data_IF_082992540241
#
_entry.id   IF_082992540241
#
_cell.length_a   1.000
_cell.length_b   1.000
_cell.length_c   1.000
_cell.angle_alpha   90.00
_cell.angle_beta   90.00
_cell.angle_gamma   90.00
#
_symmetry.space_group_name_H-M   'P 1'
#
loop_
_entity.id
_entity.type
_entity.pdbx_description
1 polymer ?
#
# COMPACT_ATOMS: atom_id res chain seq x y z
N UNK A 1 39.29 -18.74 -23.42
CA UNK A 1 37.99 -19.63 -23.58
C UNK A 1 37.45 -19.43 -22.40
N UNK A 2 37.80 -20.17 -20.92
CA UNK A 2 37.39 -19.50 -19.59
C UNK A 2 37.13 -18.26 -19.09
N UNK A 3 37.86 -17.76 -19.54
CA UNK A 3 37.61 -15.83 -19.56
C UNK A 3 36.51 -15.11 -20.05
N UNK A 4 36.24 -16.10 -20.83
CA UNK A 4 35.19 -15.52 -22.31
C UNK A 4 33.97 -16.32 -21.67
N UNK A 5 33.80 -17.30 -21.40
CA UNK A 5 32.56 -17.82 -20.50
C UNK A 5 32.44 -17.35 -19.32
N UNK A 6 33.74 -17.03 -18.31
CA UNK A 6 32.97 -16.73 -17.07
C UNK A 6 32.73 -15.10 -17.35
N UNK A 7 33.03 -14.26 -18.17
CA UNK A 7 32.38 -12.93 -18.64
C UNK A 7 31.40 -13.29 -18.90
N UNK A 8 30.84 -14.21 -19.79
CA UNK A 8 29.69 -14.27 -20.02
C UNK A 8 28.36 -14.66 -18.87
N UNK A 9 29.05 -16.05 -18.15
CA UNK A 9 28.40 -15.81 -16.94
C UNK A 9 27.86 -15.15 -16.00
N UNK A 10 28.64 -13.62 -15.85
CA UNK A 10 28.81 -12.35 -14.99
C UNK A 10 27.90 -11.74 -15.67
N UNK A 11 27.83 -11.85 -16.99
CA UNK A 11 26.36 -10.85 -17.88
C UNK A 11 25.18 -11.30 -17.35
N UNK A 12 25.38 -12.53 -17.75
CA UNK A 12 24.06 -13.41 -17.45
C UNK A 12 23.11 -12.99 -15.90
N UNK A 13 23.85 -13.49 -14.83
CA UNK A 13 23.77 -13.74 -13.31
C UNK A 13 23.33 -11.85 -13.62
N UNK A 14 23.97 -10.99 -13.70
CA UNK A 14 23.39 -9.53 -13.55
C UNK A 14 22.60 -9.18 -14.39
N UNK A 15 21.97 -9.74 -15.63
CA UNK A 15 20.97 -10.01 -16.29
C UNK A 15 19.43 -10.64 -15.70
N UNK A 16 20.07 -11.73 -15.01
CA UNK A 16 18.54 -12.51 -13.98
C UNK A 16 18.19 -11.72 -12.90
N UNK A 17 19.59 -11.38 -11.73
CA UNK A 17 19.13 -10.24 -10.89
C UNK A 17 18.40 -9.04 -11.26
N UNK A 18 18.44 -8.83 -12.35
CA UNK A 18 17.79 -7.46 -12.89
C UNK A 18 16.57 -7.56 -13.35
N UNK A 19 16.20 -8.50 -14.30
CA UNK A 19 15.05 -9.42 -14.19
C UNK A 19 13.98 -9.15 -13.21
N UNK A 20 14.33 -9.91 -12.03
CA UNK A 20 13.86 -10.29 -10.80
C UNK A 20 13.55 -8.81 -10.25
N UNK A 21 14.55 -8.01 -10.05
CA UNK A 21 14.33 -6.66 -9.44
C UNK A 21 12.86 -6.33 -10.26
N UNK A 22 13.16 -5.77 -12.00
CA UNK A 22 12.03 -5.79 -12.22
C UNK A 22 10.68 -6.19 -12.51
N UNK A 23 11.01 -7.13 -11.69
CA UNK A 23 9.48 -8.64 -11.75
C UNK A 23 8.78 -8.00 -10.02
N UNK A 24 10.12 -7.75 -9.25
CA UNK A 24 9.18 -7.68 -7.85
C UNK A 24 8.70 -6.18 -7.99
N UNK A 25 9.31 -4.96 -8.75
CA UNK A 25 8.70 -3.81 -8.65
C UNK A 25 7.65 -3.37 -9.33
N UNK A 26 7.68 -4.21 -10.09
CA UNK A 26 5.85 -4.35 -10.85
C UNK A 26 5.06 -5.06 -10.12
N UNK A 27 5.19 -6.19 -9.15
CA UNK A 27 4.75 -6.91 -8.12
C UNK A 27 4.32 -5.71 -7.01
N UNK A 28 5.17 -4.68 -6.81
CA UNK A 28 4.82 -3.73 -5.89
C UNK A 28 4.21 -2.19 -6.34
N UNK A 29 4.06 -1.79 -7.66
CA UNK A 29 3.32 -1.12 -8.42
C UNK A 29 1.88 -1.80 -8.27
N UNK A 30 1.58 -2.89 -8.46
CA UNK A 30 0.10 -3.79 -8.07
C UNK A 30 -0.84 -3.39 -9.21
N UNK A 31 0.32 -3.17 -10.79
CA UNK A 31 -1.00 -3.01 -11.94
C UNK A 31 -0.79 -4.56 -12.66
N UNK A 32 -2.06 -5.54 -13.14
CA UNK A 32 -1.69 -6.54 -13.53
C UNK A 32 -1.11 -6.27 -14.73
N UNK A 33 -1.73 -5.24 -15.26
CA UNK A 33 -1.18 -4.96 -16.47
C UNK A 33 0.57 -4.93 -17.22
N UNK A 34 0.97 -4.19 -16.26
CA UNK A 34 1.99 -4.44 -15.96
C UNK A 34 2.89 -5.39 -15.84
N UNK A 35 2.44 -6.24 -14.29
CA UNK A 35 2.76 -7.50 -14.24
C UNK A 35 2.90 -8.48 -15.04
N UNK A 36 1.72 -8.70 -15.75
CA UNK A 36 1.73 -9.47 -16.91
C UNK A 36 2.93 -9.29 -18.26
N UNK A 37 2.61 -8.23 -18.88
CA UNK A 37 3.63 -7.60 -19.87
C UNK A 37 5.24 -8.22 -19.20
N UNK A 38 5.68 -7.55 -17.82
CA UNK A 38 6.67 -8.07 -17.43
C UNK A 38 7.21 -9.32 -17.33
N UNK A 39 6.39 -10.50 -16.41
CA UNK A 39 6.01 -11.62 -16.66
C UNK A 39 6.69 -12.54 -18.47
N UNK A 40 5.96 -12.14 -18.61
CA UNK A 40 5.71 -12.65 -20.56
C UNK A 40 7.50 -12.19 -20.93
N UNK A 41 7.80 -11.03 -20.63
CA UNK A 41 9.04 -10.45 -21.30
C UNK A 41 10.35 -11.29 -20.19
N UNK A 42 10.09 -11.89 -18.92
CA UNK A 42 11.12 -12.61 -18.13
C UNK A 42 10.77 -13.67 -18.88
N UNK A 43 10.11 -14.53 -19.15
CA UNK A 43 9.63 -15.69 -19.43
C UNK A 43 10.09 -15.99 -20.53
N UNK A 44 9.95 -15.25 -22.15
CA UNK A 44 10.89 -14.98 -23.20
C UNK A 44 12.55 -15.06 -23.05
N UNK A 45 12.94 -13.87 -22.12
CA UNK A 45 14.19 -13.88 -22.14
C UNK A 45 14.82 -15.10 -20.90
N UNK A 46 14.14 -15.74 -20.25
CA UNK A 46 14.49 -16.90 -19.66
C UNK A 46 14.79 -18.34 -20.34
N UNK A 47 14.19 -18.47 -21.46
CA UNK A 47 14.36 -19.47 -22.33
C UNK A 47 15.29 -19.59 -23.14
N UNK A 48 15.86 -18.46 -23.43
CA UNK A 48 17.28 -17.85 -24.51
C UNK A 48 18.47 -18.08 -23.71
N UNK A 49 18.20 -17.43 -21.84
CA UNK A 49 19.21 -17.80 -20.91
C UNK A 49 19.49 -19.30 -20.82
N UNK A 50 18.37 -20.38 -20.29
CA UNK A 50 18.16 -21.56 -20.46
C UNK A 50 18.90 -22.34 -22.02
N UNK A 51 18.55 -22.39 -22.88
CA UNK A 51 18.91 -22.59 -23.94
C UNK A 51 20.43 -22.72 -23.85
N UNK A 52 20.97 -21.65 -23.69
CA UNK A 52 22.54 -21.22 -23.51
C UNK A 52 23.08 -21.59 -22.27
N UNK A 53 22.62 -22.03 -21.25
CA UNK A 53 23.89 -22.35 -19.93
C UNK A 53 23.13 -23.33 -19.19
N UNK A 54 21.62 -24.22 -19.62
CA UNK A 54 20.94 -24.93 -18.45
C UNK A 54 20.33 -24.15 -17.80
N UNK A 55 20.26 -25.30 -16.69
CA UNK A 55 19.88 -24.22 -15.64
C UNK A 55 20.76 -23.20 -15.03
N UNK A 56 20.22 -22.39 -14.25
CA UNK A 56 21.04 -21.32 -13.83
C UNK A 56 21.73 -21.60 -12.53
N UNK A 57 22.22 -22.71 -12.23
CA UNK A 57 22.72 -23.43 -10.67
C UNK A 57 23.80 -22.61 -10.13
N UNK A 58 23.64 -22.41 -8.94
CA UNK A 58 24.24 -21.73 -8.16
C UNK A 58 26.35 -21.45 -8.65
N UNK A 59 26.44 -22.73 -9.22
CA UNK A 59 27.89 -22.93 -9.64
C UNK A 59 27.80 -21.55 -11.16
N UNK A 60 27.21 -22.05 -11.67
CA UNK A 60 26.76 -20.92 -12.78
C UNK A 60 27.04 -19.70 -12.67
N UNK A 61 25.98 -19.18 -12.11
CA UNK A 61 25.54 -17.61 -11.74
C UNK A 61 25.77 -16.95 -10.49
N UNK A 62 26.06 -18.20 -9.07
CA UNK A 62 25.60 -17.35 -7.88
C UNK A 62 24.50 -18.16 -7.30
N UNK A 63 24.07 -17.74 -5.84
CA UNK A 63 23.60 -18.01 -5.25
C UNK A 63 21.91 -17.28 -5.44
N UNK A 64 22.15 -15.93 -5.45
CA UNK A 64 21.08 -14.99 -5.78
C UNK A 64 20.92 -14.69 -6.81
N UNK A 65 21.31 -15.19 -7.78
CA UNK A 65 20.98 -15.31 -9.36
C UNK A 65 20.42 -16.38 -9.82
N UNK A 66 20.62 -17.74 -9.02
CA UNK A 66 20.11 -19.23 -9.13
C UNK A 66 18.58 -18.89 -8.44
N UNK A 67 18.33 -18.29 -7.16
CA UNK A 67 16.99 -18.14 -6.56
C UNK A 67 16.37 -16.99 -7.65
N UNK A 68 16.94 -15.95 -7.99
CA UNK A 68 16.00 -14.95 -9.02
C UNK A 68 15.71 -15.75 -9.92
N UNK A 69 16.35 -16.75 -10.46
CA UNK A 69 16.35 -17.51 -11.74
C UNK A 69 14.93 -18.44 -11.37
N UNK A 70 14.26 -18.77 -10.49
CA UNK A 70 13.34 -19.89 -9.96
C UNK A 70 12.00 -19.00 -9.94
N UNK A 71 12.20 -17.51 -9.12
CA UNK A 71 11.55 -16.58 -8.93
C UNK A 71 10.67 -16.33 -10.49
N UNK A 72 11.21 -16.05 -11.81
CA UNK A 72 10.80 -15.93 -12.36
C UNK A 72 10.29 -16.61 -13.47
N UNK A 73 10.74 -17.82 -12.91
CA UNK A 73 10.11 -19.33 -13.21
C UNK A 73 8.60 -19.58 -13.08
N UNK A 74 8.74 -19.31 -11.34
CA UNK A 74 7.13 -19.43 -10.58
C UNK A 74 6.32 -18.03 -11.15
N UNK A 75 6.50 -17.38 -11.46
CA UNK A 75 5.38 -16.08 -11.90
C UNK A 75 5.40 -16.63 -13.85
N UNK A 76 5.62 -17.47 -14.37
CA UNK A 76 5.63 -17.84 -16.32
C UNK A 76 3.93 -18.93 -15.97
N UNK A 77 2.86 -18.33 -15.11
CA UNK A 77 2.13 -19.23 -14.45
C UNK A 77 1.22 -19.51 -15.75
N UNK A 78 1.25 -18.94 -17.21
CA UNK A 78 0.26 -19.09 -18.22
C UNK A 78 1.52 -19.99 -19.48
N UNK A 79 2.18 -20.49 -18.90
CA UNK A 79 3.65 -21.51 -19.52
C UNK A 79 3.60 -22.75 -18.44
N UNK A 80 3.11 -23.94 -18.62
CA UNK A 80 2.57 -24.97 -18.04
C UNK A 80 4.30 -25.68 -18.26
N UNK A 81 4.36 -25.69 -19.73
CA UNK A 81 5.31 -26.55 -20.41
C UNK A 81 6.55 -25.87 -19.77
N UNK A 82 6.70 -24.23 -20.04
CA UNK A 82 7.95 -24.25 -19.76
C UNK A 82 8.53 -24.34 -18.06
N UNK A 83 7.44 -24.89 -17.43
CA UNK A 83 7.66 -24.19 -15.74
C UNK A 83 7.86 -25.80 -15.42
N UNK A 84 7.65 -26.81 -15.95
CA UNK A 84 7.46 -28.31 -16.37
C UNK A 84 9.21 -28.68 -16.69
N UNK A 85 9.39 -27.84 -17.90
CA UNK A 85 11.10 -28.12 -17.99
C UNK A 85 12.23 -27.59 -17.23
N UNK A 86 11.63 -26.15 -16.55
CA UNK A 86 12.56 -25.76 -15.84
C UNK A 86 12.71 -26.88 -13.92
N UNK A 87 11.80 -27.25 -13.87
CA UNK A 87 11.50 -28.24 -12.87
C UNK A 87 12.30 -29.27 -13.48
N UNK A 88 12.44 -30.22 -13.95
CA UNK A 88 13.33 -31.21 -14.94
C UNK A 88 14.89 -30.81 -14.76
N UNK A 89 14.59 -29.37 -15.26
CA UNK A 89 16.46 -28.99 -15.71
C UNK A 89 17.09 -28.83 -13.96
N UNK A 90 16.17 -28.61 -12.93
CA UNK A 90 16.21 -28.42 -11.71
C UNK A 90 16.86 -29.27 -10.61
N UNK A 91 15.98 -30.56 -11.05
CA UNK A 91 15.85 -31.95 -10.74
C UNK A 91 17.60 -32.31 -11.44
N UNK A 92 17.73 -32.34 -12.38
CA UNK A 92 19.02 -33.06 -13.23
C UNK A 92 20.13 -32.17 -12.56
N UNK A 93 20.51 -30.99 -12.00
CA UNK A 93 21.43 -30.49 -11.03
C UNK A 93 21.82 -31.20 -10.51
N UNK A 94 22.74 -30.97 -9.52
CA UNK A 94 23.78 -31.71 -8.41
C UNK A 94 22.51 -31.01 -6.77
N UNK A 95 22.04 -31.60 -6.38
CA UNK A 95 21.82 -31.22 -4.47
C UNK A 95 22.23 -29.78 -4.72
N UNK A 96 22.92 -29.98 -4.55
CA UNK A 96 23.79 -28.59 -3.12
C UNK A 96 23.89 -26.99 -4.49
N UNK A 97 22.88 -27.78 -5.86
CA UNK A 97 23.29 -26.48 -7.19
C UNK A 97 22.05 -25.75 -7.00
N UNK A 98 20.90 -26.14 -6.67
CA UNK A 98 19.73 -25.78 -6.51
C UNK A 98 19.18 -26.10 -4.88
N UNK A 99 18.26 -24.72 -4.70
CA UNK A 99 17.88 -24.99 -3.27
C UNK A 99 16.64 -25.49 -3.73
N UNK A 100 16.35 -26.69 -2.56
CA UNK A 100 15.53 -27.63 -2.64
C UNK A 100 14.27 -26.96 -2.24
N UNK A 101 13.92 -26.24 -1.69
CA UNK A 101 12.49 -25.58 -1.04
C UNK A 101 11.88 -25.00 -2.61
N UNK A 102 12.94 -24.26 -3.04
CA UNK A 102 12.60 -24.28 -4.17
C UNK A 102 12.11 -25.18 -5.49
N UNK A 103 12.58 -26.34 -5.35
CA UNK A 103 12.25 -27.61 -5.89
C UNK A 103 10.40 -27.82 -5.64
N UNK A 104 10.30 -27.37 -3.96
CA UNK A 104 9.44 -28.24 -3.56
C UNK A 104 7.68 -27.20 -3.53
N UNK A 105 8.32 -25.98 -3.95
CA UNK A 105 7.52 -24.54 -4.16
C UNK A 105 6.68 -24.74 -5.64
N UNK A 106 8.23 -25.25 -6.64
CA UNK A 106 7.36 -25.41 -8.19
C UNK A 106 7.01 -26.62 -8.55
N UNK A 107 7.13 -27.76 -7.85
CA UNK A 107 6.33 -28.74 -8.17
C UNK A 107 4.95 -28.86 -7.32
N UNK A 108 4.42 -28.12 -6.25
CA UNK A 108 3.67 -28.36 -5.89
C UNK A 108 2.83 -27.53 -6.76
N UNK A 109 3.29 -26.02 -6.87
CA UNK A 109 2.61 -25.05 -8.17
C UNK A 109 1.98 -25.58 -9.16
N UNK A 110 2.82 -26.17 -10.03
CA UNK A 110 2.67 -27.34 -11.09
C UNK A 110 1.55 -28.46 -11.11
N UNK A 111 1.56 -28.59 -9.49
CA UNK A 111 0.38 -29.78 -9.62
C UNK A 111 -0.82 -29.53 -9.07
N UNK A 112 -1.23 -28.21 -8.80
CA UNK A 112 -2.17 -27.60 -8.31
C UNK A 112 -2.91 -26.99 -9.53
N UNK A 113 -1.90 -26.42 -10.41
CA UNK A 113 -2.43 -25.61 -11.68
C UNK A 113 -2.83 -26.20 -12.60
N UNK A 114 -2.72 -28.06 -12.89
CA UNK A 114 -3.06 -29.41 -12.90
C UNK A 114 -4.01 -29.79 -12.49
N UNK A 115 -4.69 -29.58 -11.40
CA UNK A 115 -5.95 -30.09 -10.14
C UNK A 115 -5.51 -31.36 -9.94
N UNK A 116 -4.05 -31.15 -9.82
CA UNK A 116 -3.48 -32.45 -8.53
C UNK A 116 -2.95 -32.18 -7.25
N UNK A 117 -3.35 -33.15 -6.57
CA UNK A 117 -2.75 -32.93 -5.37
C UNK A 117 -1.18 -32.59 -4.87
N UNK A 118 -1.24 -31.51 -4.09
CA UNK A 118 0.42 -30.85 -4.04
C UNK A 118 0.87 -31.99 -2.61
N UNK A 119 1.98 -31.91 -3.05
CA UNK A 119 3.11 -32.77 -2.24
C UNK A 119 3.71 -31.95 -0.80
N UNK A 120 4.10 -30.71 -0.52
CA UNK A 120 4.95 -29.88 0.44
C UNK A 120 3.70 -29.01 0.93
N UNK A 121 2.43 -28.86 0.54
CA UNK A 121 1.44 -28.13 1.29
C UNK A 121 1.80 -26.61 0.62
N UNK A 122 2.80 -26.25 -0.15
CA UNK A 122 3.23 -24.63 -0.09
C UNK A 122 2.31 -23.38 -1.56
N UNK A 123 1.34 -24.39 -1.70
CA UNK A 123 -0.32 -23.69 -2.34
C UNK A 123 -1.19 -23.69 -1.42
N UNK A 124 -1.96 -22.18 -1.40
CA UNK A 124 -3.20 -21.81 -0.91
C UNK A 124 -4.17 -21.25 -1.65
N UNK A 125 -5.36 -21.72 -1.47
CA UNK A 125 -6.55 -20.51 -2.15
C UNK A 125 -7.63 -20.01 -1.07
N UNK A 126 -7.89 -19.15 -0.95
CA UNK A 126 -9.36 -18.76 -0.57
C UNK A 126 -10.71 -19.18 -0.69
N UNK A 127 -11.17 -20.02 0.37
CA UNK A 127 -12.57 -20.78 0.55
C UNK A 127 -13.30 -19.40 1.34
N UNK A 128 -14.25 -19.55 1.08
CA UNK A 128 -15.30 -18.80 1.34
C UNK A 128 -15.64 -18.75 2.41
N UNK A 129 -15.73 -19.55 3.32
CA UNK A 129 -16.22 -20.51 4.34
C UNK A 129 -15.49 -20.51 5.61
N UNK A 130 -13.88 -20.87 5.48
CA UNK A 130 -12.83 -21.16 5.63
C UNK A 130 -11.75 -20.30 6.07
N UNK A 131 -11.50 -19.04 4.82
CA UNK A 131 -10.58 -17.87 4.92
C UNK A 131 -9.44 -18.89 3.97
N UNK A 132 -8.32 -18.34 4.37
CA UNK A 132 -7.10 -18.68 3.02
C UNK A 132 -6.73 -20.20 4.34
N UNK A 133 -6.98 -21.17 3.39
CA UNK A 133 -6.31 -22.83 3.46
C UNK A 133 -5.64 -23.24 2.51
N UNK A 134 -4.66 -24.11 2.67
CA UNK A 134 -3.69 -24.81 1.60
C UNK A 134 -4.89 -25.12 0.63
N UNK A 135 -4.17 -25.41 -0.69
CA UNK A 135 -4.62 -26.40 -1.88
C UNK A 135 -4.58 -28.04 -0.87
N UNK A 136 -5.46 -29.18 -1.29
CA UNK A 136 -5.13 -30.49 -1.14
C UNK A 136 -4.33 -31.00 -0.96
N UNK A 137 -3.73 -31.43 -0.16
CA UNK A 137 -1.94 -32.33 0.37
C UNK A 137 -2.14 -33.51 0.19
N UNK A 138 -1.78 -34.72 -0.90
CA UNK A 138 -1.31 -35.77 -1.12
C UNK A 138 -0.91 -36.08 0.26
N UNK A 139 -0.92 -37.47 1.07
CA UNK A 139 -0.36 -38.14 2.00
C UNK A 139 0.08 -37.19 2.77
N UNK A 140 -0.99 -36.33 3.59
CA UNK A 140 -0.69 -35.60 5.00
C UNK A 140 -0.07 -36.02 5.86
N UNK A 141 0.34 -37.63 5.78
CA UNK A 141 0.82 -38.14 7.34
C UNK A 141 2.54 -37.92 7.08
N UNK A 142 2.57 -38.09 5.78
CA UNK A 142 4.40 -38.17 5.98
C UNK A 142 4.46 -36.66 5.19
N UNK A 143 3.81 -35.80 5.32
CA UNK A 143 3.95 -34.41 4.65
C UNK A 143 5.20 -33.80 5.35
N UNK A 144 5.37 -33.68 7.12
CA UNK A 144 6.35 -33.25 7.23
C UNK A 144 8.19 -33.80 7.29
N UNK A 145 8.13 -35.04 6.95
CA UNK A 145 9.13 -36.08 6.49
C UNK A 145 10.06 -35.26 4.97
N UNK A 146 8.64 -35.31 4.21
CA UNK A 146 8.99 -34.98 2.63
C UNK A 146 9.61 -32.73 3.06
N UNK A 147 9.10 -32.29 3.95
CA UNK A 147 9.53 -30.89 3.92
C UNK A 147 10.70 -30.80 4.30
N UNK A 148 11.04 -32.06 5.31
CA UNK A 148 12.56 -32.14 5.81
C UNK A 148 13.53 -32.34 5.12
N UNK A 149 12.93 -33.13 4.12
CA UNK A 149 13.82 -33.81 3.03
C UNK A 149 14.40 -32.56 1.87
N UNK A 150 13.09 -31.77 1.77
CA UNK A 150 13.55 -30.26 0.90
C UNK A 150 14.29 -29.11 2.08
N UNK A 151 14.44 -29.14 3.15
CA UNK A 151 15.37 -28.35 4.27
C UNK A 151 14.13 -27.00 4.37
N UNK A 152 12.68 -27.60 4.79
CA UNK A 152 11.49 -27.17 5.32
C UNK A 152 11.66 -27.20 6.24
N UNK A 153 10.68 -26.19 7.05
CA UNK A 153 10.36 -26.06 8.48
C UNK A 153 8.79 -27.52 8.88
N UNK A 154 8.48 -27.78 9.59
CA UNK A 154 7.14 -28.58 9.87
C UNK A 154 6.16 -27.78 9.32
N UNK A 155 4.87 -28.52 8.42
CA UNK A 155 4.06 -27.64 7.95
C UNK A 155 3.09 -27.09 9.09
N UNK A 156 2.78 -27.20 10.11
CA UNK A 156 2.07 -26.87 10.88
C UNK A 156 2.47 -25.39 11.94
N UNK A 157 4.38 -25.26 11.32
CA UNK A 157 5.00 -23.98 12.03
C UNK A 157 4.08 -23.00 10.94
N UNK A 158 4.71 -23.75 9.53
CA UNK A 158 4.74 -22.69 8.50
C UNK A 158 2.82 -22.75 7.94
N UNK A 159 2.10 -23.24 8.24
CA UNK A 159 0.54 -22.92 8.06
C UNK A 159 0.10 -21.79 9.26
N UNK A 160 0.63 -22.05 10.27
CA UNK A 160 0.49 -20.67 11.31
C UNK A 160 0.69 -19.70 10.74
N UNK A 161 1.73 -19.60 10.57
CA UNK A 161 2.47 -18.37 10.04
C UNK A 161 1.86 -17.64 8.73
N UNK A 162 1.67 -18.80 7.80
CA UNK A 162 0.96 -17.73 6.52
C UNK A 162 -0.96 -17.53 7.13
N UNK A 163 -1.36 -18.18 7.53
CA UNK A 163 -2.49 -17.72 8.27
C UNK A 163 -2.78 -16.59 9.23
N UNK A 164 -1.86 -16.08 10.14
CA UNK A 164 -1.19 -15.17 10.42
C UNK A 164 -1.22 -13.74 9.95
N UNK A 165 -0.36 -13.74 8.61
CA UNK A 165 -0.09 -13.28 7.82
C UNK A 165 -1.83 -12.85 6.90
N UNK A 166 -1.98 -13.72 6.02
CA UNK A 166 -3.41 -13.08 5.70
C UNK A 166 -4.33 -13.17 6.59
N UNK A 167 -4.64 -12.96 8.13
CA UNK A 167 -5.87 -12.33 8.94
C UNK A 167 -5.31 -11.14 8.93
N UNK A 168 -3.79 -10.81 9.11
CA UNK A 168 -3.38 -9.77 9.19
C UNK A 168 -3.77 -8.81 7.86
N UNK A 169 -3.49 -9.30 6.72
CA UNK A 169 -3.72 -8.26 5.67
C UNK A 169 -4.86 -8.19 5.08
N UNK A 170 -6.02 -9.04 5.84
CA UNK A 170 -7.29 -9.24 5.10
C UNK A 170 -8.23 -8.90 6.44
N UNK A 171 -7.53 -7.94 7.52
CA UNK A 171 -7.83 -6.63 7.94
C UNK A 171 -8.01 -6.02 7.34
N UNK A 172 -9.10 -4.88 7.83
CA UNK A 172 -9.29 -3.61 7.52
C UNK A 172 -7.93 -2.32 7.86
N UNK A 173 -7.35 -2.90 8.71
CA UNK A 173 -6.27 -1.99 9.00
C UNK A 173 -4.94 -2.70 8.38
N UNK A 174 -4.67 -3.86 7.62
CA UNK A 174 -3.94 -4.87 6.98
C UNK A 174 -4.02 -3.75 5.31
N UNK A 175 -5.72 -3.88 5.04
CA UNK A 175 -5.86 -3.36 3.73
C UNK A 175 -5.26 -1.67 4.14
N UNK A 176 -5.24 -0.99 4.98
CA UNK A 176 -5.09 0.59 5.11
C UNK A 176 -3.69 0.95 5.46
N UNK A 177 -3.02 -0.20 6.03
CA UNK A 177 -1.27 -0.53 5.87
C UNK A 177 -0.84 -0.62 4.36
N UNK A 178 -1.36 -1.30 3.67
CA UNK A 178 -0.93 -2.16 2.19
C UNK A 178 -0.91 -0.59 1.21
N UNK A 179 -2.11 0.45 1.78
CA UNK A 179 -2.46 1.46 0.95
C UNK A 179 -1.51 1.99 1.45
N UNK A 180 -1.19 2.81 2.26
CA UNK A 180 -0.26 3.71 2.78
C UNK A 180 1.22 3.18 2.49
N UNK A 181 1.46 2.22 2.48
CA UNK A 181 2.92 1.46 1.82
C UNK A 181 2.84 1.67 0.77
N UNK A 182 2.28 1.84 -0.48
CA UNK A 182 2.25 1.89 -1.80
C UNK A 182 1.90 3.70 -1.91
N UNK A 183 1.06 4.19 -1.62
CA UNK A 183 0.64 6.10 -1.42
C UNK A 183 1.77 6.39 -0.66
N UNK A 184 2.94 5.99 -0.19
CA UNK A 184 4.04 6.44 0.38
C UNK A 184 4.87 6.36 -0.21
N UNK A 185 5.01 5.46 -0.88
CA UNK A 185 6.32 4.75 -1.26
C UNK A 185 7.03 3.89 -0.21
N UNK A 186 6.68 3.62 0.54
CA UNK A 186 7.73 2.99 2.27
C UNK A 186 7.98 1.25 2.17
N UNK A 187 8.63 1.32 2.36
CA UNK A 187 8.72 -0.13 2.71
C UNK A 187 7.66 -0.94 3.97
N UNK A 188 7.71 -1.94 3.72
CA UNK A 188 6.53 -2.87 4.67
C UNK A 188 6.99 -2.50 6.06
N UNK A 189 8.03 -2.65 6.60
CA UNK A 189 8.73 -2.69 8.11
C UNK A 189 7.98 -1.48 8.69
N UNK A 190 8.02 -0.07 7.66
CA UNK A 190 8.17 0.93 7.62
C UNK A 190 6.32 1.20 8.17
N UNK A 191 5.22 0.51 6.98
CA UNK A 191 4.25 0.99 7.26
C UNK A 191 3.38 0.58 8.47
N UNK A 192 4.19 -0.82 8.74
CA UNK A 192 3.90 -1.30 10.40
C UNK A 192 4.15 -0.47 11.21
N UNK A 193 4.78 0.21 11.19
CA UNK A 193 5.03 1.56 13.14
C UNK A 193 3.48 2.83 12.41
N UNK A 194 2.72 2.67 11.57
CA UNK A 194 1.94 3.78 11.29
C UNK A 194 0.72 3.07 12.44
N UNK A 195 0.40 4.12 13.48
CA UNK A 195 -0.35 3.48 13.96
C UNK A 195 -1.84 4.24 13.45
N UNK A 196 -2.84 3.01 13.53
CA UNK A 196 -4.19 3.35 13.09
C UNK A 196 -5.21 3.68 14.47
N UNK A 197 -6.22 4.57 14.14
CA UNK A 197 -7.75 4.54 15.24
C UNK A 197 -8.44 5.02 14.83
N UNK A 198 -9.84 4.97 14.81
CA UNK A 198 -11.07 5.36 14.37
C UNK A 198 -11.13 6.52 14.86
N UNK A 199 -11.69 7.10 14.94
CA UNK A 199 -12.36 8.87 15.08
C UNK A 199 -13.40 8.76 16.14
N UNK A 200 -13.94 7.90 16.65
CA UNK A 200 -14.47 7.80 17.79
C UNK A 200 -13.73 7.40 19.13
N UNK A 201 -12.52 7.01 18.74
CA UNK A 201 -11.45 6.34 19.49
C UNK A 201 -10.28 7.74 20.04
N UNK A 202 -10.88 9.13 19.21
CA UNK A 202 -9.53 10.19 19.25
C UNK A 202 -9.62 10.21 20.81
N UNK A 203 -8.39 10.92 21.02
CA UNK A 203 -7.54 11.19 22.25
C UNK A 203 -8.77 12.58 22.42
N UNK A 204 -8.16 12.99 24.41
CA UNK A 204 -9.41 14.15 24.63
C UNK A 204 -9.11 15.43 24.06
N UNK A 205 -8.16 15.79 23.61
CA UNK A 205 -8.08 17.03 22.78
C UNK A 205 -8.60 17.66 21.73
N UNK A 206 -8.96 16.30 20.74
CA UNK A 206 -9.66 16.05 19.56
C UNK A 206 -10.78 15.96 19.16
N UNK A 207 -11.98 15.19 20.73
CA UNK A 207 -12.61 15.38 20.95
C UNK A 207 -13.99 15.88 20.74
N UNK A 208 -13.71 17.59 20.98
CA UNK A 208 -14.11 18.49 20.72
C UNK A 208 -14.48 19.29 19.32
N UNK A 209 -13.24 18.61 18.44
CA UNK A 209 -13.21 18.88 16.94
C UNK A 209 -13.90 17.94 16.39
N UNK A 210 -14.19 16.61 16.85
CA UNK A 210 -15.13 15.52 16.11
C UNK A 210 -16.72 15.30 16.35
N UNK A 211 -16.75 16.15 17.90
CA UNK A 211 -17.84 16.07 18.22
C UNK A 211 -19.15 17.31 17.11
N UNK A 212 -18.12 18.56 17.00
CA UNK A 212 -19.12 19.73 16.24
C UNK A 212 -19.90 18.90 15.23
N UNK A 213 -19.39 18.06 14.32
CA UNK A 213 -20.47 17.59 13.59
C UNK A 213 -21.61 17.21 13.63
N UNK A 214 -21.77 16.38 14.90
CA UNK A 214 -22.55 15.39 15.37
C UNK A 214 -23.39 14.54 14.32
N UNK A 215 -22.34 13.94 13.39
CA UNK A 215 -22.67 13.02 12.39
C UNK A 215 -21.77 11.84 13.13
N UNK A 216 -22.64 10.77 13.08
CA UNK A 216 -21.93 8.96 13.81
C UNK A 216 -21.58 8.65 12.52
N UNK A 217 -21.82 8.97 11.30
CA UNK A 217 -20.94 8.32 10.43
C UNK A 217 -19.49 8.44 10.52
N UNK A 218 -18.93 9.56 10.89
CA UNK A 218 -17.14 9.64 10.94
C UNK A 218 -16.60 9.13 12.21
N UNK A 219 -17.68 8.32 12.78
CA UNK A 219 -16.89 7.30 14.05
C UNK A 219 -16.18 6.41 12.85
N UNK A 220 -16.78 5.96 11.99
CA UNK A 220 -15.83 4.95 10.76
C UNK A 220 -14.63 5.51 10.39
N UNK A 221 -14.34 6.60 10.37
CA UNK A 221 -13.02 7.09 9.71
C UNK A 221 -11.92 6.82 10.11
N UNK A 222 -10.97 6.63 9.53
CA UNK A 222 -9.90 5.90 10.28
C UNK A 222 -8.75 7.33 10.33
N UNK A 223 -7.90 7.18 11.51
CA UNK A 223 -6.97 8.25 11.12
C UNK A 223 -5.52 7.57 11.15
N UNK A 224 -4.66 7.74 10.12
CA UNK A 224 -3.03 6.92 10.47
C UNK A 224 -2.44 8.24 10.69
N UNK A 225 -1.91 7.73 12.14
CA UNK A 225 -0.82 8.74 12.48
C UNK A 225 0.59 8.24 12.00
N UNK A 226 1.08 8.75 10.91
CA UNK A 226 2.20 8.69 10.72
C UNK A 226 3.64 9.25 10.98
N UNK A 227 4.60 8.44 11.51
CA UNK A 227 5.76 8.60 12.30
C UNK A 227 6.37 9.81 11.27
N UNK A 228 7.37 10.65 12.09
CA UNK A 228 7.74 12.22 11.46
C UNK A 228 9.02 11.73 10.75
N UNK A 229 9.72 10.92 10.43
CA UNK A 229 10.35 10.03 9.75
C UNK A 229 10.38 9.68 8.25
N UNK A 230 8.68 9.39 8.32
CA UNK A 230 8.07 8.79 7.09
C UNK A 230 7.02 9.93 6.57
N UNK A 231 6.80 11.35 7.18
CA UNK A 231 6.22 12.35 6.90
C UNK A 231 7.03 12.78 5.57
N UNK A 232 5.90 13.22 4.44
CA UNK A 232 6.59 13.83 3.51
C UNK A 232 5.31 15.24 3.72
N UNK A 233 6.20 16.47 4.07
CA UNK A 233 5.73 17.59 4.05
C UNK A 233 5.01 17.73 2.33
N UNK A 234 3.40 17.80 2.03
CA UNK A 234 3.58 18.51 0.54
C UNK A 234 3.72 19.85 0.46
N UNK A 235 3.13 20.47 -0.57
CA UNK A 235 2.77 22.11 -0.94
C UNK A 235 2.05 22.80 0.22
N UNK A 236 0.79 21.97 1.10
CA UNK A 236 -0.11 22.01 2.28
C UNK A 236 0.55 22.59 3.06
N UNK A 237 -0.14 23.64 3.76
CA UNK A 237 0.38 24.19 4.95
C UNK A 237 0.04 23.11 6.55
N UNK A 238 -1.24 22.47 6.24
CA UNK A 238 -1.71 21.77 7.19
C UNK A 238 -0.37 20.13 7.74
N UNK A 239 -0.42 20.02 8.86
CA UNK A 239 0.18 18.47 9.25
C UNK A 239 -0.57 17.04 9.41
N UNK A 240 -1.36 17.62 8.13
CA UNK A 240 -2.49 16.58 8.04
C UNK A 240 -3.30 16.54 6.87
N UNK A 241 -3.52 15.82 6.08
CA UNK A 241 -4.58 15.63 5.13
C UNK A 241 -5.48 14.24 5.23
N UNK A 242 -6.67 14.70 4.41
CA UNK A 242 -7.65 13.84 4.27
C UNK A 242 -8.03 13.19 2.52
N UNK A 243 -8.01 11.74 2.55
CA UNK A 243 -8.76 11.21 1.33
C UNK A 243 -9.54 10.15 1.81
N UNK A 244 -10.96 10.53 1.32
CA UNK A 244 -12.02 9.37 1.59
C UNK A 244 -12.56 9.73 3.12
N UNK A 245 -12.03 8.12 3.79
CA UNK A 245 -12.36 8.33 5.21
C UNK A 245 -11.10 7.55 5.64
N UNK A 246 -10.23 7.98 5.15
CA UNK A 246 -8.87 8.34 5.68
C UNK A 246 -7.98 9.54 6.22
N UNK A 247 -7.94 9.51 7.27
CA UNK A 247 -6.93 11.00 7.38
C UNK A 247 -5.31 10.38 8.04
N UNK A 248 -4.64 11.34 7.60
CA UNK A 248 -3.44 11.11 7.46
C UNK A 248 -2.73 11.95 8.32
N UNK A 249 -2.12 12.01 9.32
CA UNK A 249 -1.70 13.05 10.46
C UNK A 249 -0.16 12.82 10.44
N UNK A 250 0.77 13.59 11.28
CA UNK A 250 1.86 13.63 11.79
C UNK A 250 2.00 13.61 13.03
N UNK A 251 2.76 12.32 13.72
CA UNK A 251 2.74 12.13 14.99
C UNK A 251 3.15 13.04 15.95
N UNK A 252 3.96 13.41 15.79
CA UNK A 252 4.50 14.82 16.70
C UNK A 252 3.74 15.74 16.41
N UNK A 253 2.50 15.60 15.73
CA UNK A 253 1.54 16.99 15.53
C UNK A 253 0.58 16.51 16.38
N UNK A 254 0.75 15.22 16.24
CA UNK A 254 -0.70 14.42 17.16
C UNK A 254 -0.85 14.21 18.47
N UNK A 255 0.75 14.19 19.05
CA UNK A 255 1.05 13.36 20.11
C UNK A 255 1.57 14.84 21.07
N UNK A 256 1.54 15.97 21.03
CA UNK A 256 1.62 16.93 21.28
C UNK A 256 0.59 17.24 22.57
N UNK A 257 1.55 17.62 23.88
CA UNK A 257 0.70 17.85 25.07
C UNK A 257 -0.11 19.43 25.19
N UNK A 258 0.24 20.57 24.43
CA UNK A 258 -0.40 21.69 24.54
C UNK A 258 -0.87 21.18 23.06
N UNK A 259 -2.15 22.31 22.87
CA UNK A 259 -3.11 22.13 21.73
C UNK A 259 -2.17 22.55 20.37
N UNK A 260 -1.57 21.52 19.57
CA UNK A 260 -1.01 22.09 18.47
C UNK A 260 -2.01 22.51 17.37
N UNK A 261 -2.95 22.26 17.30
CA UNK A 261 -4.18 22.56 16.34
C UNK A 261 -5.23 24.06 16.98
N UNK A 262 -4.76 24.74 17.34
CA UNK A 262 -5.54 25.98 17.50
C UNK A 262 -5.92 26.34 16.30
N UNK A 263 -5.85 26.22 15.72
CA UNK A 263 -6.94 26.54 13.62
C UNK A 263 -7.59 25.17 13.63
N UNK A 264 -8.00 24.08 14.31
CA UNK A 264 -8.50 23.09 14.41
C UNK A 264 -8.42 22.43 12.83
N UNK A 265 -7.13 22.06 12.31
CA UNK A 265 -6.74 21.38 11.10
C UNK A 265 -7.57 19.95 10.78
N UNK A 266 -7.69 19.55 12.29
CA UNK A 266 -8.36 17.87 12.52
C UNK A 266 -9.76 18.04 12.01
N UNK A 267 -10.22 18.95 12.38
CA UNK A 267 -12.01 19.47 12.10
C UNK A 267 -11.88 19.60 10.69
N UNK A 268 -10.54 20.06 9.85
CA UNK A 268 -10.96 20.48 8.71
C UNK A 268 -10.86 19.38 7.62
N UNK A 269 -10.28 18.47 8.33
CA UNK A 269 -9.83 16.89 7.56
C UNK A 269 -11.26 15.89 7.70
N UNK A 270 -11.77 16.33 9.31
CA UNK A 270 -13.26 15.80 9.14
C UNK A 270 -14.20 16.43 8.54
N UNK A 271 -14.02 17.60 8.48
CA UNK A 271 -15.53 18.29 7.28
C UNK A 271 -15.03 17.78 5.62
N UNK A 272 -13.27 17.45 5.27
CA UNK A 272 -14.00 16.86 3.90
C UNK A 272 -14.26 15.06 4.26
N UNK A 273 -13.83 13.94 5.53
CA UNK A 273 -14.53 13.40 4.86
C UNK A 273 -16.11 13.24 4.93
N UNK A 274 -16.52 13.95 5.71
CA UNK A 274 -17.93 14.98 6.39
C UNK A 274 -18.56 15.06 4.79
N UNK A 275 -17.76 15.83 3.60
CA UNK A 275 -18.45 16.19 2.60
C UNK A 275 -18.36 15.25 1.86
N UNK A 276 -17.48 14.07 1.89
CA UNK A 276 -17.14 12.84 1.30
C UNK A 276 -18.62 12.03 1.40
N UNK A 277 -18.71 11.34 2.36
CA UNK A 277 -19.99 11.07 2.51
C UNK A 277 -21.38 11.60 2.62
N UNK A 278 -21.89 12.55 1.93
CA UNK A 278 -22.45 13.77 2.01
C UNK A 278 -22.95 13.21 0.11
N UNK A 279 -21.70 12.57 -0.40
CA UNK A 279 -22.16 12.70 -2.28
C UNK A 279 -22.48 11.23 -2.51
N UNK A 280 -23.42 10.82 -3.40
CA UNK A 280 -23.83 9.92 -4.04
C UNK A 280 -23.00 9.30 -5.04
N UNK A 281 -21.50 9.36 -5.06
CA UNK A 281 -20.36 9.02 -5.62
C UNK A 281 -19.15 9.80 -5.38
N UNK A 282 -18.76 9.17 -5.76
CA UNK A 282 -16.73 9.45 -5.90
C UNK A 282 -16.67 10.35 -7.13
N UNK A 283 -17.22 10.26 -8.22
CA UNK A 283 -17.45 11.03 -9.46
C UNK A 283 -18.05 12.46 -9.34
N UNK A 284 -19.16 12.26 -8.45
CA UNK A 284 -19.16 13.49 -7.96
C UNK A 284 -18.62 14.30 -6.98
N UNK A 285 -17.87 13.80 -6.28
CA UNK A 285 -16.87 14.92 -5.53
C UNK A 285 -16.25 15.33 -6.27
N UNK A 286 -15.18 14.49 -6.96
CA UNK A 286 -14.41 14.65 -7.83
C UNK A 286 -15.22 15.92 -8.90
N UNK A 287 -15.96 16.01 -9.34
CA UNK A 287 -16.59 16.78 -10.01
C UNK A 287 -16.48 18.40 -9.36
N UNK A 288 -17.15 18.43 -8.26
CA UNK A 288 -17.00 19.70 -7.49
C UNK A 288 -15.95 19.98 -6.67
N UNK A 289 -14.20 19.67 -7.24
CA UNK A 289 -13.05 19.89 -6.95
C UNK A 289 -12.90 20.42 -8.24
N UNK A 290 -13.31 20.71 -9.69
CA UNK A 290 -13.26 21.06 -10.62
C UNK A 290 -14.18 22.21 -10.68
N UNK A 291 -14.85 23.05 -10.07
CA UNK A 291 -15.92 23.77 -9.86
C UNK A 291 -15.40 25.01 -8.98
N UNK A 292 -15.95 26.14 -9.56
CA UNK A 292 -15.38 27.79 -8.60
C UNK A 292 -16.63 27.51 -7.72
N UNK A 293 -16.27 27.98 -6.77
CA UNK A 293 -16.92 28.14 -5.09
C UNK A 293 -17.71 29.65 -5.13
N UNK A 294 -16.43 30.99 -5.76
CA UNK A 294 -17.19 32.01 -6.10
C UNK A 294 -16.79 32.31 -7.41
N UNK A 295 -18.20 32.76 -8.43
CA UNK A 295 -17.81 32.98 -10.02
C UNK A 295 -17.02 34.42 -10.01
N UNK A 296 -16.98 35.03 -9.02
CA UNK A 296 -16.04 36.40 -8.77
C UNK A 296 -14.53 36.47 -8.95
N UNK A 297 -14.24 34.85 -8.29
CA UNK A 297 -12.33 34.44 -8.03
C UNK A 297 -12.56 33.72 -9.21
N UNK A 298 -11.70 34.58 -9.89
CA UNK A 298 -10.69 34.18 -11.01
C UNK A 298 -9.83 33.18 -10.70
N UNK A 299 -9.87 31.20 -11.15
CA UNK A 299 -8.87 30.54 -10.99
C UNK A 299 -7.42 30.63 -11.63
N UNK A 300 -6.95 31.08 -11.14
CA UNK A 300 -5.32 31.14 -11.23
C UNK A 300 -4.21 31.51 -10.15
N UNK A 301 -3.54 30.61 -9.66
CA UNK A 301 -2.43 30.27 -8.55
C UNK A 301 -3.19 31.27 -7.31
N UNK A 302 -4.04 31.09 -7.07
CA UNK A 302 -5.07 30.91 -5.40
C UNK A 302 -5.36 29.68 -5.13
N UNK A 303 -5.02 29.58 -3.73
CA UNK A 303 -5.91 28.40 -2.61
C UNK A 303 -7.04 28.01 -3.60
N UNK A 304 -7.21 26.61 -3.35
CA UNK A 304 -8.62 26.24 -4.71
C UNK A 304 -9.99 26.54 -4.33
N UNK A 305 -10.32 27.48 -4.69
CA UNK A 305 -12.12 27.73 -5.14
C UNK A 305 -12.62 27.08 -5.59
N UNK A 306 -13.46 26.32 -4.45
CA UNK A 306 -14.08 25.17 -5.08
C UNK A 306 -14.91 24.30 -3.99
N UNK A 307 -16.17 24.41 -4.42
CA UNK A 307 -17.07 23.71 -3.31
C UNK A 307 -16.88 23.22 -2.25
N UNK A 308 -15.92 22.20 -2.49
CA UNK A 308 -15.08 21.12 -1.04
C UNK A 308 -14.27 21.77 -0.10
N UNK A 309 -13.40 22.79 -0.28
CA UNK A 309 -12.81 23.48 0.34
C UNK A 309 -13.60 24.31 0.87
N UNK A 310 -14.48 25.42 0.04
CA UNK A 310 -15.88 26.14 1.13
C UNK A 310 -16.41 25.51 1.90
N UNK A 311 -16.67 24.15 1.79
CA UNK A 311 -17.35 23.57 2.82
C UNK A 311 -16.29 23.10 4.10
N UNK A 312 -15.37 22.39 4.10
CA UNK A 312 -14.24 22.46 4.57
C UNK A 312 -14.08 23.59 5.63
N UNK A 313 -13.41 24.30 4.82
CA UNK A 313 -13.31 25.60 5.55
C UNK A 313 -14.46 26.67 6.51
N UNK A 314 -15.25 26.58 6.00
CA UNK A 314 -16.64 26.92 6.83
C UNK A 314 -17.18 26.35 8.10
N UNK A 315 -16.86 25.09 7.80
CA UNK A 315 -16.57 23.90 9.02
C UNK A 315 -15.83 24.47 9.87
N UNK A 316 -15.03 24.79 9.87
CA UNK A 316 -13.62 25.04 10.73
C UNK A 316 -13.91 26.24 11.25
N UNK A 317 -14.12 27.18 10.44
CA UNK A 317 -14.22 28.85 11.10
C UNK A 317 -15.94 28.86 12.01
N UNK A 318 -16.81 28.10 11.58
CA UNK A 318 -17.79 28.35 12.54
C UNK A 318 -17.64 27.57 13.90
N UNK A 319 -16.73 26.45 14.04
CA UNK A 319 -16.02 25.96 15.58
C UNK A 319 -15.24 26.92 15.59
N UNK A 320 -14.38 27.57 15.11
CA UNK A 320 -13.28 28.62 15.72
C UNK A 320 -14.48 29.39 16.60
N UNK A 321 -15.45 30.15 15.86
CA UNK A 321 -16.32 31.01 16.52
C UNK A 321 -16.73 30.34 17.36
N UNK A 322 -17.61 29.14 17.75
CA UNK A 322 -17.96 28.47 18.84
C UNK A 322 -16.90 28.66 19.73
N UNK A 323 -15.38 28.57 19.46
CA UNK A 323 -14.52 28.55 20.19
C UNK A 323 -14.38 29.66 21.20
N UNK A 324 -15.23 31.01 21.09
CA UNK A 324 -14.46 32.63 20.87
C UNK A 324 -13.42 32.98 20.11
N UNK A 325 -13.22 32.94 19.12
CA UNK A 325 -12.24 33.42 18.49
C UNK A 325 -13.13 34.24 17.59
N UNK A 326 -12.74 35.52 17.27
CA UNK A 326 -12.83 36.81 16.23
C UNK A 326 -12.73 36.20 14.98
N UNK A 327 -13.53 36.90 14.10
CA UNK A 327 -13.25 36.92 12.26
C UNK A 327 -11.68 37.18 12.33
N UNK A 328 -11.07 38.52 13.26
CA UNK A 328 -9.87 39.21 13.45
C UNK A 328 -9.06 38.00 13.35
N UNK A 329 -8.89 36.95 14.42
CA UNK A 329 -8.36 36.38 15.23
C UNK A 329 -8.15 35.03 14.25
N UNK A 330 -9.16 34.58 13.73
CA UNK A 330 -9.06 33.79 12.59
C UNK A 330 -7.85 33.94 11.25
N UNK A 331 -8.32 35.23 10.98
CA UNK A 331 -7.38 35.49 9.88
C UNK A 331 -6.09 36.06 9.89
N UNK A 332 -5.58 36.17 11.28
CA UNK A 332 -4.42 36.74 11.45
C UNK A 332 -3.89 34.59 11.91
N UNK A 333 -4.48 34.33 12.59
CA UNK A 333 -3.91 32.39 12.62
C UNK A 333 -3.74 31.96 11.03
N UNK A 334 -4.76 32.22 9.99
CA UNK A 334 -4.27 31.69 8.54
C UNK A 334 -2.92 32.08 8.22
N UNK A 335 -3.09 33.15 8.15
CA UNK A 335 -1.47 34.53 7.79
C UNK A 335 -0.70 33.71 8.24
N UNK A 336 -0.50 32.65 8.95
CA UNK A 336 1.02 31.74 9.39
C UNK A 336 1.04 30.66 8.71
N UNK A 337 -0.11 30.74 7.73
CA UNK A 337 0.10 29.55 6.86
C UNK A 337 -0.32 29.61 5.48
N UNK A 338 -0.93 31.40 4.74
CA UNK A 338 -1.00 31.28 3.67
C UNK A 338 -0.30 32.19 3.18
N UNK A 339 -0.54 32.98 2.37
CA UNK A 339 -0.10 34.14 1.14
C UNK A 339 -1.41 35.23 1.15
N UNK A 340 -0.98 36.30 1.20
CA UNK A 340 -1.86 37.52 0.96
C UNK A 340 -2.64 37.31 0.05
N UNK A 341 -1.93 36.22 -1.88
CA UNK A 341 -3.38 36.57 -2.86
C UNK A 341 -4.42 35.46 -2.15
N UNK A 342 -4.38 34.82 -1.30
CA UNK A 342 -5.60 33.57 -0.68
C UNK A 342 -6.79 33.95 0.38
N UNK A 343 -5.93 35.34 0.68
CA UNK A 343 -7.16 35.95 1.87
C UNK A 343 -8.49 36.03 0.74
N UNK A 344 -8.43 36.88 -0.18
CA UNK A 344 -10.01 37.25 -1.07
C UNK A 344 -10.93 35.64 -0.70
N UNK A 345 -10.68 34.64 -1.02
CA UNK A 345 -11.17 33.16 -0.95
C UNK A 345 -11.56 33.26 1.22
N UNK A 346 -11.01 33.35 1.63
CA UNK A 346 -11.09 33.26 3.39
C UNK A 346 -12.09 34.53 3.83
N UNK A 347 -11.43 35.39 3.32
CA UNK A 347 -12.09 36.71 3.82
C UNK A 347 -14.22 36.28 3.54
N UNK A 348 -14.20 36.23 2.54
CA UNK A 348 -15.71 36.02 1.89
C UNK A 348 -16.52 35.32 3.24
N UNK A 349 -15.58 33.75 3.19
CA UNK A 349 -16.44 32.89 3.89
C UNK A 349 -16.31 33.79 5.57
N UNK A 350 -15.61 34.05 6.13
CA UNK A 350 -15.41 34.71 7.52
C UNK A 350 -16.23 35.89 6.93
N UNK A 351 -16.80 36.22 6.12
CA UNK A 351 -17.65 37.68 6.35
C UNK A 351 -19.28 36.35 6.07
N UNK A 352 -19.32 36.10 5.46
CA UNK A 352 -20.34 35.21 5.54
C UNK A 352 -21.03 34.61 6.84
N UNK A 353 -19.87 34.17 7.40
CA UNK A 353 -19.91 33.10 8.88
C UNK A 353 -20.04 34.40 10.14
N UNK A 354 -19.63 35.83 9.78
CA UNK A 354 -19.39 36.51 11.40
C UNK A 354 -20.34 37.72 10.87
N UNK A 355 -21.07 38.24 9.41
CA UNK A 355 -21.93 39.04 9.44
C UNK A 355 -23.04 38.93 8.72
N UNK A 356 -23.45 37.63 8.07
CA UNK A 356 -24.07 37.18 7.65
C UNK A 356 -25.24 36.14 8.10
N UNK A 357 -25.23 35.78 9.35
CA UNK A 357 -25.65 34.89 10.22
C UNK A 357 -26.59 35.59 11.21
N UNK A 358 -27.61 35.74 10.20
CA UNK A 358 -29.14 36.29 11.24
C UNK A 358 -30.11 34.80 11.23
#
# INVERSE_FOLDING_TARGET
>A
MEKENARQLAIITSEIQQMAREDQDARIAGDASVTIAVDQKNKERLQIIIKQIGWPSKLKVGEDAAHAAWILVQHADEDLSFQRLCLDLMRAEKKDEVAQEDIAYLDDRIRVSEGQLQLYGTQWKVDKEKGYIPETIDDPENLDQRRADMGMEPFAEYSEAVQKWYEKLSSEQGGIKQYLQKHLGIEQKNAERIKLLKTKDLPKNYQAQRGFFHDERLDGVTLAVIPDDLWVKGSQPSESSAEKELILIKQSYFEAQENPDEIAWLLHELAHCQNFLDFASPEEYQANMQKSAFGDLKIGNRYPNNPVEKFAFTKQFQYLKEQGKSRENIAVMLSGYYNEEDFPFFNKLLDDIFFFST
#
